data_IF_063174177852
#
_entry.id   IF_063174177852
#
_cell.length_a   1.000
_cell.length_b   1.000
_cell.length_c   1.000
_cell.angle_alpha   90.00
_cell.angle_beta   90.00
_cell.angle_gamma   90.00
#
_symmetry.space_group_name_H-M   'P 1'
#
loop_
_entity.id
_entity.type
_entity.pdbx_description
1 polymer ?
#
# COMPACT_ATOMS: atom_id res chain seq x y z
N UNK A 1 23.40 14.02 -2.65
CA UNK A 1 23.41 13.05 -1.31
C UNK A 1 22.59 12.12 -1.64
N UNK A 2 22.62 11.11 -1.37
CA UNK A 2 22.14 9.60 -1.00
C UNK A 2 21.22 9.95 0.51
N UNK A 3 19.57 10.24 0.46
CA UNK A 3 18.69 10.10 1.31
C UNK A 3 18.70 8.45 2.25
N UNK A 4 20.05 8.53 2.75
CA UNK A 4 20.05 6.81 3.58
C UNK A 4 18.96 6.33 3.81
N UNK A 5 18.38 7.34 4.59
CA UNK A 5 16.65 7.06 5.39
C UNK A 5 15.99 6.43 4.24
N UNK A 6 15.65 6.75 3.28
CA UNK A 6 15.14 6.07 2.31
C UNK A 6 15.38 4.94 1.78
N UNK A 7 16.83 4.60 1.75
CA UNK A 7 17.11 3.30 1.50
C UNK A 7 17.03 2.35 3.07
N UNK A 8 16.76 2.65 4.25
CA UNK A 8 16.37 2.18 5.47
C UNK A 8 15.23 1.78 5.51
N UNK A 9 14.32 2.87 5.34
CA UNK A 9 12.84 2.99 4.88
C UNK A 9 12.45 2.08 3.93
N UNK A 10 13.14 1.77 3.09
CA UNK A 10 13.06 0.48 2.23
C UNK A 10 13.29 -0.64 2.56
N UNK A 11 14.29 -1.21 3.28
CA UNK A 11 15.24 -1.89 4.27
C UNK A 11 13.87 -2.30 4.88
N UNK A 12 13.25 -2.15 6.11
CA UNK A 12 12.13 -2.04 6.58
C UNK A 12 10.79 -2.28 6.14
N UNK A 13 10.70 -1.76 5.17
CA UNK A 13 9.03 -2.68 4.02
C UNK A 13 9.40 -4.20 3.51
N UNK A 14 10.39 -4.19 2.83
CA UNK A 14 10.79 -5.54 2.73
C UNK A 14 11.30 -6.59 3.93
N UNK A 15 11.33 -6.15 5.03
CA UNK A 15 11.55 -6.72 6.50
C UNK A 15 9.74 -7.21 7.00
N UNK A 16 9.14 -6.59 6.49
CA UNK A 16 7.52 -6.82 6.74
C UNK A 16 7.44 -5.78 7.93
N UNK A 17 8.22 -4.60 8.27
CA UNK A 17 7.87 -3.63 9.26
C UNK A 17 6.95 -2.95 8.69
N UNK A 18 5.74 -2.98 9.63
CA UNK A 18 4.80 -1.66 9.59
C UNK A 18 4.72 -0.32 9.65
N UNK A 19 5.49 0.08 10.46
CA UNK A 19 6.15 1.60 10.60
C UNK A 19 6.75 1.87 9.77
N UNK A 20 7.60 1.26 8.94
CA UNK A 20 8.10 1.50 7.74
C UNK A 20 7.28 1.87 6.81
N UNK A 21 6.65 0.72 6.43
CA UNK A 21 5.55 0.83 5.31
C UNK A 21 4.57 2.04 5.42
N UNK A 22 4.09 2.18 6.85
CA UNK A 22 3.46 3.49 7.00
C UNK A 22 3.99 4.77 6.23
N UNK A 23 5.54 4.75 7.01
CA UNK A 23 5.86 6.61 6.66
C UNK A 23 6.60 6.12 4.85
N UNK A 24 6.57 4.94 4.66
CA UNK A 24 6.71 4.67 2.87
C UNK A 24 5.65 5.56 2.55
N UNK A 25 4.40 4.87 2.34
CA UNK A 25 3.05 5.67 1.88
C UNK A 25 3.07 7.21 2.02
N UNK A 26 3.45 7.73 3.38
CA UNK A 26 3.36 9.05 3.38
C UNK A 26 4.18 9.37 2.19
N UNK A 27 5.48 9.34 2.11
CA UNK A 27 6.49 9.69 1.60
C UNK A 27 6.22 9.53 -0.13
N UNK A 28 5.56 8.41 -0.36
CA UNK A 28 5.02 8.48 -2.10
C UNK A 28 3.35 9.21 -2.40
N UNK A 29 2.91 9.72 -0.95
CA UNK A 29 1.50 10.56 -1.13
C UNK A 29 2.35 12.08 -1.29
N UNK A 30 3.35 12.67 -0.27
CA UNK A 30 3.21 13.88 -0.11
C UNK A 30 4.22 13.87 -1.20
N UNK A 31 3.88 15.83 -1.33
CA UNK A 31 3.65 16.64 -2.86
C UNK A 31 5.47 16.83 -2.80
N UNK A 32 5.61 17.33 -1.38
CA UNK A 32 7.05 17.97 -1.16
C UNK A 32 7.85 17.36 -1.03
N UNK A 33 7.94 15.81 -1.21
CA UNK A 33 9.20 14.82 -1.10
C UNK A 33 9.24 14.49 -2.49
N UNK A 34 9.29 14.79 -3.56
CA UNK A 34 9.74 14.18 -4.85
C UNK A 34 10.81 13.40 -5.12
N UNK A 35 11.51 14.22 -4.31
CA UNK A 35 13.41 13.49 -4.55
C UNK A 35 13.14 11.93 -3.63
N UNK A 36 12.84 11.95 -2.63
CA UNK A 36 12.54 10.71 -2.16
C UNK A 36 11.40 9.72 -2.41
N UNK A 37 10.67 10.18 -2.96
CA UNK A 37 9.05 9.34 -3.39
C UNK A 37 9.99 8.85 -4.98
N UNK A 38 10.89 9.57 -5.47
CA UNK A 38 11.76 8.96 -7.21
C UNK A 38 12.63 7.93 -6.44
N UNK A 39 13.54 8.20 -5.32
CA UNK A 39 14.40 7.45 -5.03
C UNK A 39 13.33 5.83 -4.21
N UNK A 40 12.33 6.15 -3.88
CA UNK A 40 11.87 4.60 -2.88
C UNK A 40 11.40 3.84 -4.27
N UNK A 41 10.70 4.72 -4.82
CA UNK A 41 10.02 3.86 -5.68
C UNK A 41 10.69 3.18 -7.20
N UNK A 42 12.22 3.52 -7.33
CA UNK A 42 13.07 3.10 -7.85
C UNK A 42 13.71 1.53 -7.23
N UNK A 43 13.86 1.58 -6.04
CA UNK A 43 14.04 0.63 -5.06
C UNK A 43 13.01 -0.31 -5.05
N UNK A 44 11.73 0.04 -4.53
CA UNK A 44 10.70 -0.84 -4.73
C UNK A 44 10.14 -1.37 -6.57
N UNK A 45 10.58 -0.82 -7.55
CA UNK A 45 9.76 -1.00 -9.27
C UNK A 45 11.70 -2.10 -9.15
N UNK A 46 13.14 -2.38 -8.78
CA UNK A 46 14.12 -2.88 -8.88
C UNK A 46 13.70 -4.35 -8.10
N UNK A 47 13.11 -3.77 -7.60
CA UNK A 47 13.07 -5.30 -6.20
C UNK A 47 12.03 -5.98 -7.00
N UNK A 48 10.94 -5.59 -7.46
CA UNK A 48 9.79 -6.19 -7.68
C UNK A 48 10.48 -6.93 -9.24
N UNK A 49 11.05 -6.15 -10.15
CA UNK A 49 11.13 -6.81 -11.61
C UNK A 49 12.34 -8.09 -10.81
N UNK A 50 13.38 -7.71 -10.01
CA UNK A 50 13.98 -8.94 -9.97
C UNK A 50 13.37 -10.27 -8.84
N UNK A 51 12.30 -9.92 -8.42
CA UNK A 51 11.84 -11.31 -7.11
C UNK A 51 10.59 -11.64 -7.96
N UNK A 52 9.70 -10.95 -8.98
CA UNK A 52 8.43 -10.95 -9.17
C UNK A 52 7.14 -11.58 -8.33
N UNK A 53 7.19 -10.72 -7.60
CA UNK A 53 6.49 -11.48 -6.43
C UNK A 53 5.02 -11.66 -6.56
N UNK A 54 4.27 -12.90 -6.26
CA UNK A 54 3.13 -13.43 -6.74
C UNK A 54 2.02 -12.68 -5.88
N UNK A 55 1.10 -12.14 -6.38
CA UNK A 55 0.41 -11.17 -5.25
C UNK A 55 -1.35 -11.21 -6.45
N UNK A 56 -2.19 -11.27 -5.86
CA UNK A 56 -3.42 -11.08 -6.37
C UNK A 56 -3.99 -9.63 -6.06
N UNK A 57 -4.29 -9.29 -6.88
CA UNK A 57 -4.86 -7.72 -6.97
C UNK A 57 -6.81 -7.91 -7.29
N UNK A 58 -7.61 -7.91 -6.35
CA UNK A 58 -8.93 -8.06 -6.68
C UNK A 58 -9.69 -6.61 -6.60
N UNK A 59 -10.43 -5.92 -7.96
CA UNK A 59 -10.95 -4.90 -7.27
C UNK A 59 -12.52 -4.89 -7.05
N UNK A 60 -13.30 -4.54 -5.85
CA UNK A 60 -14.12 -4.27 -5.53
C UNK A 60 -14.86 -3.29 -5.76
N UNK A 61 -16.27 -3.16 -6.52
CA UNK A 61 -17.04 -2.10 -6.43
C UNK A 61 -18.42 -2.38 -6.06
N UNK A 62 -19.48 -1.43 -6.06
CA UNK A 62 -20.76 -1.30 -6.33
C UNK A 62 -21.49 -0.37 -5.26
N UNK A 63 -22.91 0.22 -5.43
CA UNK A 63 -23.55 1.13 -4.77
C UNK A 63 -23.02 1.39 -3.12
N UNK A 64 -23.48 2.72 -2.78
CA UNK A 64 -23.87 2.76 -1.19
C UNK A 64 -24.57 1.71 -0.69
N UNK A 65 -24.53 1.22 0.83
CA UNK A 65 -25.12 0.01 1.09
C UNK A 65 -25.15 -1.17 0.24
N UNK A 66 -24.38 -0.95 -0.24
CA UNK A 66 -24.34 -2.91 -1.42
C UNK A 66 -23.59 -3.93 -0.58
N UNK A 67 -22.97 -3.66 1.04
CA UNK A 67 -22.40 -4.59 1.73
C UNK A 67 -21.25 -4.90 1.72
N UNK A 68 -20.61 -3.86 0.76
CA UNK A 68 -18.86 -4.10 0.72
C UNK A 68 -17.91 -3.94 1.57
N UNK A 69 -18.26 -3.52 2.90
CA UNK A 69 -17.66 -3.50 3.81
C UNK A 69 -17.49 -5.23 4.86
N UNK A 70 -18.63 -5.68 4.86
CA UNK A 70 -18.87 -6.81 5.52
C UNK A 70 -18.52 -7.57 4.25
N UNK A 71 -18.92 -7.65 3.39
CA UNK A 71 -17.84 -8.89 2.52
C UNK A 71 -16.54 -8.65 2.44
N UNK A 72 -15.52 -7.39 2.44
CA UNK A 72 -14.17 -7.08 2.29
C UNK A 72 -13.92 -7.96 3.60
N UNK A 73 -14.55 -7.55 5.04
CA UNK A 73 -13.83 -8.18 6.20
C UNK A 73 -14.29 -9.89 6.29
N UNK A 74 -15.39 -10.50 5.79
CA UNK A 74 -15.58 -11.56 5.82
C UNK A 74 -14.67 -12.59 4.90
N UNK A 75 -14.47 -12.00 3.83
CA UNK A 75 -13.54 -12.79 2.46
C UNK A 75 -12.03 -12.35 3.09
N UNK A 76 -11.89 -11.30 3.66
CA UNK A 76 -10.69 -10.83 4.01
C UNK A 76 -10.21 -11.61 5.11
N UNK A 77 -10.55 -12.05 6.51
CA UNK A 77 -10.88 -13.21 7.44
C UNK A 77 -10.61 -14.74 6.96
N UNK A 78 -11.71 -15.14 5.85
CA UNK A 78 -11.45 -16.58 5.41
C UNK A 78 -10.06 -16.47 4.61
N UNK A 79 -9.67 -15.37 3.98
CA UNK A 79 -8.14 -15.47 3.37
C UNK A 79 -7.03 -15.61 4.63
N UNK A 80 -7.12 -15.13 5.48
CA UNK A 80 -6.27 -14.76 6.26
C UNK A 80 -6.43 -16.41 7.26
N UNK A 81 -7.64 -16.58 7.64
CA UNK A 81 -7.32 -17.78 8.86
C UNK A 81 -7.64 -19.34 8.18
N UNK A 82 -8.20 -19.38 7.14
CA UNK A 82 -7.88 -20.88 5.92
C UNK A 82 -7.19 -20.90 5.02
N UNK A 83 -6.41 -20.19 4.35
CA UNK A 83 -5.73 -19.91 3.31
C UNK A 83 -4.44 -19.36 3.47
N UNK A 84 -3.70 -18.93 4.93
CA UNK A 84 -2.60 -18.13 5.82
C UNK A 84 -2.23 -17.08 4.95
N UNK A 85 -2.78 -16.37 4.54
CA UNK A 85 -3.06 -14.82 3.48
C UNK A 85 -2.42 -13.59 4.42
N UNK A 86 -1.90 -13.22 3.42
CA UNK A 86 -1.46 -11.78 4.30
C UNK A 86 -2.35 -10.86 3.32
N UNK A 87 -3.26 -10.36 3.98
CA UNK A 87 -4.43 -9.48 2.87
C UNK A 87 -4.05 -7.81 3.18
N UNK A 88 -3.69 -6.85 2.02
CA UNK A 88 -4.29 -5.78 1.50
C UNK A 88 -5.41 -5.53 1.71
N UNK A 89 -6.34 -4.14 2.31
CA UNK A 89 -7.08 -3.38 1.57
C UNK A 89 -6.79 -1.90 1.04
N UNK A 90 -7.46 -1.49 0.25
CA UNK A 90 -6.54 -0.27 0.07
C UNK A 90 -7.83 0.74 -0.49
N UNK A 91 -8.87 1.59 -0.06
CA UNK A 91 -9.68 2.23 -0.44
C UNK A 91 -9.36 3.27 -1.41
N UNK A 92 -10.36 3.17 -2.68
CA UNK A 92 -10.06 4.64 -3.21
C UNK A 92 -11.60 5.12 -3.24
N UNK A 93 -11.09 6.85 -2.79
CA UNK A 93 -12.46 7.54 -2.51
C UNK A 93 -11.99 9.11 -3.72
N UNK A 94 -12.93 8.60 -4.88
CA UNK A 94 -13.09 9.67 -5.79
C UNK A 94 -13.19 11.02 -5.27
N UNK A 95 -14.39 11.39 -4.23
CA UNK A 95 -15.04 12.38 -3.35
C UNK A 95 -13.74 13.35 -2.58
N UNK A 96 -12.35 12.70 -2.34
CA UNK A 96 -11.58 13.13 -1.18
C UNK A 96 -11.23 14.72 -2.08
N UNK A 97 -10.57 14.97 -3.35
CA UNK A 97 -10.15 16.22 -4.21
C UNK A 97 -10.95 16.87 -4.38
N UNK A 98 -12.98 17.05 -3.50
CA UNK A 98 -13.60 18.36 -3.86
C UNK A 98 -13.64 19.17 -2.19
N UNK A 99 -13.01 18.38 -1.54
CA UNK A 99 -13.78 18.85 -0.21
C UNK A 99 -12.39 19.51 0.35
N UNK A 100 -11.13 19.71 -0.12
CA UNK A 100 -9.86 19.92 0.82
C UNK A 100 -9.61 19.62 2.29
N UNK A 101 -9.63 18.48 2.12
CA UNK A 101 -8.82 17.16 3.57
C UNK A 101 -8.74 18.34 4.96
N UNK A 102 -9.36 17.56 5.67
CA UNK A 102 -9.42 18.03 6.97
C UNK A 102 -7.68 17.43 7.61
#
# INVERSE_FOLDING_TARGET
MSHKWVSELFVGVRGGNRASLSRAITVVESSKRSAQRRQLLRQVNDHIVSTRPKTLRLGISGGPGAGKSTFIEAFGMNLIDKYDKKVAVLAIDPSSAINGGS
#
